data_IF_688228819265
#
_entry.id   IF_688228819265
#
_cell.length_a   1.000
_cell.length_b   1.000
_cell.length_c   1.000
_cell.angle_alpha   90.00
_cell.angle_beta   90.00
_cell.angle_gamma   90.00
#
_symmetry.space_group_name_H-M   'P 1'
#
loop_
_entity.id
_entity.type
_entity.pdbx_description
1 polymer ?
#
# COMPACT_ATOMS: atom_id res chain seq x y z
N UNK A 1 1.90 22.95 -11.21
CA UNK A 1 1.44 20.87 -10.92
C UNK A 1 2.98 20.34 -11.46
N UNK A 2 3.85 19.67 -10.66
CA UNK A 2 4.27 18.83 -11.19
C UNK A 2 3.60 17.48 -11.10
N UNK A 3 3.36 16.46 -12.28
CA UNK A 3 2.32 15.52 -12.31
C UNK A 3 2.86 14.21 -11.49
N UNK A 4 3.56 14.14 -10.71
CA UNK A 4 4.05 13.63 -9.84
C UNK A 4 2.98 13.40 -8.57
N UNK A 5 2.07 11.77 -8.21
CA UNK A 5 1.89 11.83 -7.36
C UNK A 5 2.46 11.45 -6.17
N UNK A 6 4.09 10.80 -6.19
CA UNK A 6 4.68 10.88 -5.16
C UNK A 6 6.30 10.87 -5.46
N UNK A 7 6.63 11.75 -4.87
CA UNK A 7 8.10 11.86 -5.08
C UNK A 7 8.86 10.94 -3.66
N UNK A 8 9.65 10.54 -4.55
CA UNK A 8 10.73 9.52 -3.86
C UNK A 8 12.11 10.30 -3.63
N UNK A 9 13.09 9.98 -2.96
CA UNK A 9 14.89 10.44 -3.24
C UNK A 9 15.09 10.63 -3.74
N UNK A 10 15.39 9.55 -5.18
CA UNK A 10 15.87 10.24 -6.34
C UNK A 10 15.19 11.04 -6.69
N UNK A 11 14.00 11.04 -7.06
CA UNK A 11 13.00 12.17 -7.96
C UNK A 11 13.84 13.33 -6.91
N UNK A 12 13.69 13.58 -5.70
CA UNK A 12 14.69 14.77 -5.32
C UNK A 12 15.55 15.33 -5.77
N UNK A 13 16.40 14.17 -5.32
CA UNK A 13 17.85 14.22 -5.85
C UNK A 13 18.55 15.25 -7.13
N UNK A 14 17.30 14.16 -7.86
CA UNK A 14 17.62 14.76 -9.88
C UNK A 14 16.97 16.07 -9.82
N UNK A 15 15.78 16.21 -9.27
CA UNK A 15 14.71 17.79 -9.32
C UNK A 15 15.93 18.86 -9.02
N UNK A 16 16.40 18.68 -7.16
CA UNK A 16 17.59 19.26 -6.64
C UNK A 16 18.62 20.13 -7.77
N UNK A 17 18.77 18.71 -8.25
CA UNK A 17 20.07 19.09 -9.65
C UNK A 17 19.62 19.48 -10.63
N UNK A 18 18.52 19.27 -11.22
CA UNK A 18 18.13 20.12 -12.38
C UNK A 18 17.90 21.64 -12.06
N UNK A 19 17.44 22.07 -10.88
CA UNK A 19 17.01 23.04 -10.42
C UNK A 19 17.81 23.85 -9.71
N UNK A 20 18.72 23.68 -8.91
CA UNK A 20 19.59 24.26 -8.23
C UNK A 20 21.21 23.88 -8.41
N UNK A 21 21.42 23.18 -9.26
CA UNK A 21 22.77 22.19 -9.14
C UNK A 21 23.35 21.36 -8.13
N UNK A 22 23.05 20.98 -7.26
CA UNK A 22 23.43 20.54 -6.17
C UNK A 22 23.37 19.21 -6.22
N UNK A 23 24.29 18.37 -6.32
CA UNK A 23 24.41 17.00 -6.13
C UNK A 23 24.47 16.43 -4.40
N UNK A 24 23.53 15.68 -4.05
CA UNK A 24 22.99 14.72 -3.09
C UNK A 24 23.27 13.72 -2.77
N UNK A 25 23.93 12.60 -1.89
CA UNK A 25 23.46 11.55 -1.69
C UNK A 25 22.04 11.40 -1.27
N UNK A 26 21.49 10.45 -1.88
CA UNK A 26 19.78 9.88 -1.08
C UNK A 26 20.13 9.91 0.55
N UNK A 27 20.83 9.42 0.92
CA UNK A 27 21.25 9.34 2.83
C UNK A 27 20.98 10.73 3.27
N UNK A 28 21.54 11.84 2.76
CA UNK A 28 21.83 12.97 3.56
C UNK A 28 20.56 13.28 2.86
N UNK A 29 19.83 13.53 1.68
CA UNK A 29 19.03 14.03 1.61
C UNK A 29 17.57 13.80 2.50
N UNK A 30 17.70 12.21 2.87
CA UNK A 30 16.82 11.80 3.50
C UNK A 30 16.80 12.02 5.22
N UNK A 31 18.20 12.69 5.70
CA UNK A 31 18.55 13.17 6.96
C UNK A 31 18.12 14.55 7.37
N UNK A 32 17.86 15.27 5.91
CA UNK A 32 17.91 16.50 5.64
C UNK A 32 15.65 16.37 5.73
N UNK A 33 15.38 16.03 5.14
CA UNK A 33 14.19 15.95 4.91
C UNK A 33 13.25 15.47 6.34
N UNK A 34 13.81 13.94 7.22
CA UNK A 34 13.86 13.85 8.61
C UNK A 34 14.01 14.84 9.51
N UNK A 35 14.93 15.74 9.84
CA UNK A 35 15.12 16.36 10.15
C UNK A 35 14.01 18.14 9.93
N UNK A 36 13.64 18.64 8.65
CA UNK A 36 12.30 19.15 8.57
C UNK A 36 11.15 18.54 8.52
N UNK A 37 11.12 17.35 9.26
CA UNK A 37 9.70 16.80 10.10
C UNK A 37 8.64 16.35 9.16
N UNK A 38 9.40 16.03 8.36
CA UNK A 38 8.57 14.86 6.72
C UNK A 38 8.95 13.47 7.49
N UNK A 39 8.17 13.10 7.33
CA UNK A 39 7.96 11.53 6.79
C UNK A 39 8.02 10.59 5.72
N UNK A 40 8.95 10.12 5.08
CA UNK A 40 9.02 8.59 4.16
C UNK A 40 7.58 7.99 3.95
N UNK A 41 6.88 8.87 2.94
CA UNK A 41 6.53 7.51 2.45
C UNK A 41 6.55 6.41 1.88
N UNK A 42 7.22 5.17 2.88
CA UNK A 42 7.59 4.02 2.26
C UNK A 42 5.97 3.27 1.85
N UNK A 43 6.01 2.77 0.42
CA UNK A 43 5.03 1.60 0.37
C UNK A 43 5.74 0.39 1.31
N UNK A 44 5.03 -1.07 0.91
CA UNK A 44 4.90 -2.29 1.18
C UNK A 44 6.66 -2.33 0.90
N UNK A 45 7.60 -2.48 1.83
CA UNK A 45 9.24 -3.15 1.76
C UNK A 45 8.80 -4.31 0.39
N UNK A 46 9.57 -3.32 -0.72
CA UNK A 46 9.76 -4.05 -1.92
C UNK A 46 11.10 -5.23 -1.46
N UNK A 47 11.64 -6.27 -1.73
CA UNK A 47 12.34 -7.47 -1.74
C UNK A 47 12.94 -7.19 -2.83
N UNK A 48 14.65 -6.78 -2.64
CA UNK A 48 15.00 -6.50 -3.47
C UNK A 48 16.02 -7.33 -4.92
N UNK A 49 15.33 -8.58 -4.95
CA UNK A 49 15.28 -9.68 -5.86
C UNK A 49 13.85 -9.82 -6.25
N UNK A 50 12.73 -8.91 -6.06
CA UNK A 50 11.26 -8.68 -7.30
C UNK A 50 12.22 -8.35 -8.49
N UNK A 51 11.75 -9.20 -9.49
CA UNK A 51 11.96 -9.38 -10.87
C UNK A 51 10.65 -8.74 -11.27
N UNK A 52 10.59 -7.67 -12.09
CA UNK A 52 9.30 -7.09 -12.32
C UNK A 52 9.02 -8.10 -13.50
N UNK A 53 9.91 -8.59 -14.15
CA UNK A 53 9.79 -9.47 -15.62
C UNK A 53 8.96 -11.05 -15.13
N UNK A 54 9.43 -11.79 -13.73
CA UNK A 54 8.70 -12.61 -13.68
C UNK A 54 7.64 -12.76 -12.85
N UNK A 55 7.37 -11.48 -11.94
CA UNK A 55 5.96 -10.49 -11.57
C UNK A 55 5.02 -11.00 -12.82
N UNK A 56 5.44 -10.48 -13.94
CA UNK A 56 4.50 -10.28 -15.13
C UNK A 56 4.18 -11.74 -15.57
N UNK A 57 5.13 -12.56 -15.77
CA UNK A 57 4.80 -13.70 -16.01
C UNK A 57 3.98 -14.60 -14.74
N UNK A 58 4.41 -14.74 -13.88
CA UNK A 58 3.54 -15.18 -12.38
C UNK A 58 2.27 -14.63 -12.52
N UNK A 59 1.56 -13.68 -12.85
CA UNK A 59 0.25 -13.25 -12.72
C UNK A 59 -0.57 -14.15 -13.19
N UNK A 60 -1.93 -14.27 -12.43
CA UNK A 60 -2.77 -15.46 -12.40
C UNK A 60 -3.70 -14.97 -13.61
N UNK A 61 -3.84 -15.77 -15.00
CA UNK A 61 -4.52 -15.29 -16.02
C UNK A 61 -6.16 -15.95 -15.86
N UNK A 62 -6.42 -16.41 -14.64
CA UNK A 62 -8.01 -16.83 -14.31
C UNK A 62 -9.24 -16.05 -14.49
N UNK A 63 -9.78 -16.51 -14.68
CA UNK A 63 -11.26 -15.32 -14.47
C UNK A 63 -11.93 -15.31 -13.11
N UNK A 64 -12.03 -14.07 -13.23
CA UNK A 64 -12.42 -13.77 -11.21
C UNK A 64 -13.64 -14.56 -11.14
N UNK A 65 -13.91 -15.82 -10.57
CA UNK A 65 -15.14 -16.64 -10.93
C UNK A 65 -15.68 -16.01 -9.32
N UNK A 66 -15.67 -14.97 -8.59
CA UNK A 66 -16.18 -14.87 -7.40
C UNK A 66 -17.99 -15.07 -7.46
N UNK A 67 -18.58 -15.77 -8.05
CA UNK A 67 -19.85 -16.06 -7.64
C UNK A 67 -19.78 -15.45 -6.37
N UNK A 68 -20.81 -14.60 -5.62
CA UNK A 68 -21.51 -14.67 -4.89
C UNK A 68 -22.60 -15.51 -4.62
N UNK A 69 -22.08 -16.68 -4.23
CA UNK A 69 -22.86 -17.72 -3.19
C UNK A 69 -23.45 -16.83 -2.00
N UNK A 70 -24.45 -15.80 -2.51
CA UNK A 70 -25.39 -15.53 -0.77
C UNK A 70 -25.55 -17.62 -0.87
N UNK A 71 -25.19 -17.98 0.22
CA UNK A 71 -26.20 -19.04 0.69
C UNK A 71 -27.44 -18.63 1.06
N UNK A 72 -28.74 -19.22 0.31
CA UNK A 72 -29.83 -19.02 1.03
C UNK A 72 -29.81 -19.96 2.39
N UNK A 73 -29.69 -18.90 3.53
CA UNK A 73 -30.02 -18.93 4.59
C UNK A 73 -30.87 -20.28 4.78
N UNK A 74 -31.26 -21.06 5.19
CA UNK A 74 -32.38 -22.25 5.81
C UNK A 74 -32.60 -21.40 6.92
N UNK A 75 -34.12 -21.04 7.02
CA UNK A 75 -34.82 -20.58 7.81
C UNK A 75 -34.47 -21.49 9.68
N UNK A 76 -34.10 -22.47 9.42
CA UNK A 76 -33.97 -23.66 10.73
C UNK A 76 -32.16 -23.49 10.84
N UNK A 77 -31.55 -22.86 11.65
CA UNK A 77 -30.16 -22.90 11.76
C UNK A 77 -30.33 -24.44 12.64
N UNK A 78 -29.62 -25.47 13.11
CA UNK A 78 -29.60 -26.49 13.74
C UNK A 78 -29.29 -25.81 15.08
N UNK A 79 -29.65 -26.32 16.43
CA UNK A 79 -29.66 -26.09 18.01
C UNK A 79 -27.94 -25.87 18.34
N UNK A 80 -26.89 -26.77 17.57
CA UNK A 80 -25.45 -26.72 18.25
C UNK A 80 -24.86 -25.80 17.16
N UNK A 81 -24.68 -24.14 17.95
CA UNK A 81 -23.88 -23.95 17.21
C UNK A 81 -24.56 -22.31 17.29
N UNK A 82 -24.86 -21.51 18.20
CA UNK A 82 -24.97 -20.24 17.40
C UNK A 82 -23.91 -19.48 17.03
N UNK A 83 -24.60 -18.17 16.33
CA UNK A 83 -23.30 -17.68 15.30
C UNK A 83 -23.01 -16.36 16.65
N UNK A 84 -21.54 -16.32 16.57
CA UNK A 84 -21.10 -15.25 17.51
C UNK A 84 -21.35 -14.03 16.92
N UNK A 85 -22.25 -13.29 17.55
CA UNK A 85 -22.68 -11.75 17.39
C UNK A 85 -21.10 -11.01 17.58
N UNK A 86 -20.45 -9.90 16.44
CA UNK A 86 -19.45 -9.23 16.63
C UNK A 86 -19.87 -7.77 17.70
N UNK A 87 -19.21 -7.39 18.19
CA UNK A 87 -19.40 -6.43 19.24
C UNK A 87 -19.48 -5.36 18.59
N UNK A 88 -20.82 -4.32 18.95
CA UNK A 88 -21.06 -2.98 18.28
C UNK A 88 -20.24 -1.97 19.16
N UNK A 89 -19.49 -1.50 19.37
CA UNK A 89 -18.87 -0.61 19.88
C UNK A 89 -19.32 1.18 19.32
N UNK A 90 -19.96 1.49 19.72
CA UNK A 90 -20.28 2.98 19.69
C UNK A 90 -20.37 4.29 20.63
N UNK A 91 -19.37 4.36 20.80
CA UNK A 91 -18.78 5.35 22.22
C UNK A 91 -19.48 6.69 21.07
N UNK A 92 -20.03 7.50 21.66
CA UNK A 92 -20.69 9.03 21.53
C UNK A 92 -20.23 9.67 21.89
N UNK A 93 -19.60 10.55 21.93
CA UNK A 93 -19.27 12.11 22.53
C UNK A 93 -19.82 13.26 21.41
#
# INVERSE_FOLDING_TARGET
MHGVVRWRLCDLCGWLHETYGVTLSETRLGQIIRREGFRLLTARPRHYRQDTQAQDIFKKSSPVSWRQSCPDIPEKISKSGGLTKRGSARKQN
#
